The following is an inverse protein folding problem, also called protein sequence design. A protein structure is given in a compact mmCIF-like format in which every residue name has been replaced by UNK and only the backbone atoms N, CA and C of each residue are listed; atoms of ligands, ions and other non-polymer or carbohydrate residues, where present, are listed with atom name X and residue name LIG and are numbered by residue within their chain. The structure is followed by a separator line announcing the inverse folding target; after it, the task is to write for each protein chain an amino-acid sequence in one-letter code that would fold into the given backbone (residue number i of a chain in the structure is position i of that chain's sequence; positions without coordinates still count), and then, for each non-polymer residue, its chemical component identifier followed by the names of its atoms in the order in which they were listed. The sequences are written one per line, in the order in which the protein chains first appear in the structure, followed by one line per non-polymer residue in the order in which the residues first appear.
data_IF_460736356453
#
_entry.id   IF_460736356453
#
_cell.length_a   1.000
_cell.length_b   1.000
_cell.length_c   1.000
_cell.angle_alpha   90.00
_cell.angle_beta   90.00
_cell.angle_gamma   90.00
#
_symmetry.space_group_name_H-M   'P 1'
#
loop_
_entity.id
_entity.type
_entity.pdbx_description
1 polymer ?
#
# COMPACT_ATOMS: atom_id res chain seq x y z
N UNK A 1 -24.08 6.66 -20.05
CA UNK A 1 -22.48 6.74 -20.00
C UNK A 1 -22.47 8.14 -19.87
N UNK A 2 -23.20 8.47 -20.79
CA UNK A 2 -22.86 10.76 -20.91
C UNK A 2 -22.31 11.03 -19.65
N UNK A 3 -23.15 10.88 -18.59
CA UNK A 3 -22.75 11.26 -17.34
C UNK A 3 -21.21 10.37 -16.46
N UNK A 4 -21.22 9.32 -16.69
CA UNK A 4 -19.87 8.72 -16.36
C UNK A 4 -18.63 9.87 -17.03
N UNK A 5 -18.65 10.02 -18.44
CA UNK A 5 -17.91 11.06 -18.66
C UNK A 5 -17.97 12.05 -18.62
N UNK A 6 -19.13 12.67 -18.36
CA UNK A 6 -18.85 14.07 -17.34
C UNK A 6 -18.60 13.99 -16.29
N UNK A 7 -18.69 13.02 -15.52
CA UNK A 7 -17.98 13.14 -14.44
C UNK A 7 -16.81 12.83 -14.27
N UNK A 8 -15.94 12.26 -15.52
CA UNK A 8 -14.48 12.00 -15.61
C UNK A 8 -13.78 13.00 -15.76
N UNK A 9 -14.70 14.05 -16.96
CA UNK A 9 -14.30 15.41 -17.38
C UNK A 9 -13.88 16.52 -16.45
N UNK A 10 -14.63 16.25 -15.43
CA UNK A 10 -14.87 17.36 -14.29
C UNK A 10 -14.06 16.84 -13.48
N UNK A 11 -13.52 15.68 -12.73
CA UNK A 11 -12.29 15.21 -12.18
C UNK A 11 -11.23 15.88 -13.10
N UNK A 12 -10.84 15.42 -14.02
CA UNK A 12 -9.80 16.41 -14.70
C UNK A 12 -9.63 17.35 -14.73
N UNK A 13 -10.43 18.33 -15.01
CA UNK A 13 -10.94 20.06 -14.93
C UNK A 13 -10.30 19.97 -13.36
N UNK A 14 -11.00 19.68 -12.24
CA UNK A 14 -10.63 20.36 -11.36
C UNK A 14 -9.08 19.88 -10.71
N UNK A 15 -8.36 18.55 -10.81
CA UNK A 15 -7.28 18.29 -11.00
C UNK A 15 -6.06 18.94 -11.65
N UNK A 16 -6.30 19.24 -13.01
CA UNK A 16 -5.66 20.18 -13.44
C UNK A 16 -5.47 21.50 -13.05
N UNK A 17 -6.72 21.65 -12.61
CA UNK A 17 -6.51 23.77 -12.09
C UNK A 17 -5.81 23.31 -10.71
N UNK A 18 -5.51 22.83 -9.88
CA UNK A 18 -4.84 22.63 -8.99
C UNK A 18 -2.94 22.46 -9.54
N UNK A 19 -3.36 21.37 -10.32
CA UNK A 19 -1.49 21.03 -10.50
C UNK A 19 -1.18 21.96 -11.94
N UNK A 20 -1.98 23.67 -12.27
CA UNK A 20 -1.94 24.05 -13.55
C UNK A 20 -0.24 24.97 -13.46
N UNK A 21 0.22 24.63 -12.04
CA UNK A 21 1.38 25.22 -11.86
C UNK A 21 2.94 24.43 -12.63
N UNK A 22 2.31 23.05 -12.70
CA UNK A 22 3.47 22.24 -13.18
C UNK A 22 3.39 21.90 -14.92
N UNK A 23 2.42 22.35 -15.47
CA UNK A 23 2.34 22.02 -16.73
C UNK A 23 1.47 20.65 -17.07
N UNK A 24 1.14 20.37 -15.85
CA UNK A 24 0.86 18.44 -16.08
C UNK A 24 -0.69 18.42 -16.06
N UNK A 25 -0.80 17.74 -17.60
CA UNK A 25 -2.26 16.80 -18.06
C UNK A 25 -2.80 15.99 -17.85
N UNK A 26 -3.81 15.57 -16.80
CA UNK A 26 -3.81 14.58 -16.21
C UNK A 26 -5.11 13.82 -17.53
N UNK A 27 -5.62 14.58 -18.65
CA UNK A 27 -6.62 14.26 -19.66
C UNK A 27 -6.10 13.13 -20.01
N UNK A 28 -4.59 12.70 -20.84
CA UNK A 28 -4.25 11.58 -20.68
C UNK A 28 -4.42 10.36 -20.54
N UNK A 29 -3.73 10.74 -19.24
CA UNK A 29 -3.75 9.40 -18.67
C UNK A 29 -5.63 8.76 -18.59
N UNK A 30 -6.40 9.86 -17.68
CA UNK A 30 -7.45 9.61 -17.79
C UNK A 30 -8.52 8.87 -18.89
N UNK A 31 -8.05 9.64 -20.65
CA UNK A 31 -8.81 8.52 -21.44
C UNK A 31 -8.26 7.47 -21.65
N UNK A 32 -7.11 7.43 -21.51
CA UNK A 32 -6.34 5.83 -21.86
C UNK A 32 -6.21 5.29 -20.78
N UNK A 33 -6.91 5.13 -19.47
CA UNK A 33 -6.72 4.07 -18.48
C UNK A 33 -8.07 3.95 -18.36
N UNK A 34 -8.84 4.95 -18.48
CA UNK A 34 -10.66 4.39 -18.22
C UNK A 34 -11.30 3.58 -19.22
N UNK A 35 -11.29 2.57 -19.57
CA UNK A 35 -11.95 1.95 -20.70
C UNK A 35 -13.18 1.53 -19.48
N UNK A 36 -14.46 2.91 -20.33
CA UNK A 36 -15.75 2.59 -19.81
C UNK A 36 -16.41 1.60 -19.79
N UNK A 37 -16.72 0.86 -20.73
CA UNK A 37 -16.89 -0.35 -21.41
C UNK A 37 -16.89 -1.43 -20.38
N UNK A 38 -15.49 -1.70 -19.69
CA UNK A 38 -15.25 -2.19 -18.77
C UNK A 38 -15.45 -2.26 -17.23
N UNK A 39 -15.67 -0.84 -17.31
CA UNK A 39 -16.54 -0.30 -15.65
C UNK A 39 -17.60 -0.80 -15.48
N UNK A 40 -18.35 -0.97 -16.85
CA UNK A 40 -19.83 -1.75 -17.00
C UNK A 40 -19.68 -3.15 -16.58
N UNK A 41 -18.78 -3.93 -16.54
CA UNK A 41 -18.82 -5.35 -16.00
C UNK A 41 -18.50 -5.93 -14.59
N UNK A 42 -18.13 -4.60 -13.48
CA UNK A 42 -18.04 -5.24 -12.90
C UNK A 42 -19.12 -4.72 -11.67
N UNK A 43 -19.27 -5.51 -10.34
CA UNK A 43 -20.21 -4.83 -9.32
C UNK A 43 -18.89 -4.47 -8.23
N UNK A 44 -19.47 -3.79 -7.31
CA UNK A 44 -19.07 -2.98 -5.94
C UNK A 44 -18.69 -3.58 -4.80
N UNK A 45 -18.06 -3.81 -4.33
CA UNK A 45 -17.81 -4.83 -2.58
C UNK A 45 -17.96 -3.90 -1.56
N UNK A 46 -18.90 -3.80 -0.40
CA UNK A 46 -18.47 -3.43 0.95
C UNK A 46 -19.03 -4.61 1.77
N UNK A 47 -17.43 -4.48 3.16
CA UNK A 47 -17.51 -5.66 4.20
C UNK A 47 -18.46 -4.95 5.03
N UNK A 48 -19.14 -6.23 5.46
CA UNK A 48 -19.56 -6.31 6.73
C UNK A 48 -18.93 -6.68 8.12
N UNK A 49 -18.69 -6.62 9.12
CA UNK A 49 -18.27 -6.71 10.17
C UNK A 49 -18.62 -6.53 11.82
N UNK A 50 -18.75 -7.39 13.05
CA UNK A 50 -19.04 -6.68 14.35
C UNK A 50 -17.76 -5.53 15.21
N UNK A 51 -16.52 -6.04 14.23
CA UNK A 51 -15.64 -5.34 14.64
C UNK A 51 -15.45 -3.54 14.38
N UNK A 52 -15.72 -2.79 13.10
CA UNK A 52 -15.90 -2.02 13.10
C UNK A 52 -17.18 -1.06 12.17
N UNK A 53 -17.23 -0.13 12.69
CA UNK A 53 -18.25 0.91 12.76
C UNK A 53 -18.75 1.20 11.31
N UNK A 54 -19.85 0.64 10.58
CA UNK A 54 -20.45 0.44 9.53
C UNK A 54 -20.76 2.13 8.63
N UNK A 55 -20.03 2.79 8.06
CA UNK A 55 -21.00 3.59 7.35
C UNK A 55 -20.41 3.82 5.48
N UNK A 56 -21.33 3.61 4.96
CA UNK A 56 -21.21 3.68 3.27
C UNK A 56 -21.71 4.85 2.54
N UNK A 57 -21.44 5.78 2.32
CA UNK A 57 -22.63 6.60 1.38
C UNK A 57 -21.62 7.28 0.23
N UNK A 58 -22.21 6.40 -1.00
CA UNK A 58 -22.10 6.94 -2.46
C UNK A 58 -22.91 7.41 -2.98
N UNK A 59 -23.04 8.36 -3.23
CA UNK A 59 -23.00 9.50 -4.26
C UNK A 59 -22.35 10.31 -5.43
N UNK A 60 -23.13 9.96 -6.70
CA UNK A 60 -22.97 10.45 -8.12
C UNK A 60 -21.42 10.80 -8.71
N UNK A 61 -21.28 8.97 -7.98
CA UNK A 61 -19.65 8.30 -8.02
C UNK A 61 -19.89 6.99 -9.01
N UNK A 62 -18.77 6.43 -9.72
CA UNK A 62 -18.28 5.03 -10.25
C UNK A 62 -17.39 4.74 -8.91
N UNK A 63 -17.69 3.30 -8.92
CA UNK A 63 -17.20 2.64 -7.85
C UNK A 63 -17.03 1.22 -8.00
N UNK A 64 -17.00 1.08 -9.64
CA UNK A 64 -16.85 -0.55 -10.44
C UNK A 64 -15.34 -1.18 -9.96
N UNK A 65 -15.52 -2.50 -9.43
CA UNK A 65 -14.69 -3.28 -9.29
C UNK A 65 -13.91 -3.42 -7.60
N UNK A 66 -14.56 -2.21 -6.69
CA UNK A 66 -13.65 -1.79 -5.97
C UNK A 66 -14.10 -2.39 -4.72
N UNK A 67 -13.27 -2.54 -3.63
CA UNK A 67 -14.12 -3.23 -1.95
C UNK A 67 -13.79 -1.67 -1.08
N UNK A 68 -15.00 -1.76 -0.17
CA UNK A 68 -14.83 -0.47 0.93
C UNK A 68 -15.11 -1.49 2.46
N UNK A 69 -14.59 -0.79 3.23
CA UNK A 69 -14.34 -1.34 5.06
C UNK A 69 -14.60 -0.40 5.47
N UNK A 70 -15.48 -0.41 6.60
CA UNK A 70 -15.29 0.76 7.52
C UNK A 70 -16.50 1.87 7.60
N UNK A 71 -15.90 2.94 7.75
CA UNK A 71 -16.50 4.34 7.47
C UNK A 71 -15.90 5.06 6.37
N UNK A 72 -16.44 5.17 4.82
CA UNK A 72 -16.22 5.83 3.76
C UNK A 72 -17.25 6.69 3.31
N UNK A 73 -17.50 7.88 2.77
CA UNK A 73 -17.95 8.82 1.74
C UNK A 73 -17.11 8.77 0.82
N UNK A 74 -18.02 8.68 -0.50
CA UNK A 74 -17.84 8.46 -1.89
C UNK A 74 -18.39 9.66 -2.80
N UNK A 75 -18.24 10.76 -3.24
CA UNK A 75 -18.90 11.77 -3.56
C UNK A 75 -18.10 12.06 -5.28
N UNK A 76 -19.36 12.23 -6.35
CA UNK A 76 -18.46 13.08 -7.15
C UNK A 76 -17.25 12.04 -7.52
N UNK A 77 -17.19 11.29 -7.67
CA UNK A 77 -15.74 10.31 -7.61
C UNK A 77 -15.61 8.78 -8.50
N UNK A 78 -14.51 8.78 -9.16
CA UNK A 78 -14.44 7.20 -10.02
C UNK A 78 -13.39 6.35 -8.72
N UNK A 79 -13.79 5.13 -8.57
CA UNK A 79 -12.93 4.39 -7.70
C UNK A 79 -12.80 3.09 -8.85
N UNK A 80 -11.78 2.81 -9.60
CA UNK A 80 -12.18 1.94 -10.19
C UNK A 80 -11.08 0.72 -9.61
N UNK A 81 -11.54 -0.87 -9.44
CA UNK A 81 -10.50 -1.50 -8.69
C UNK A 81 -9.69 -1.38 -7.71
N UNK A 82 -9.80 -0.36 -6.93
CA UNK A 82 -9.07 -0.03 -5.33
C UNK A 82 -10.25 -0.17 -4.43
N UNK A 83 -9.19 -0.43 -3.44
CA UNK A 83 -9.25 -0.76 -1.92
C UNK A 83 -9.31 -0.02 -1.25
N UNK A 84 -10.65 0.29 -0.59
CA UNK A 84 -10.72 1.64 0.41
C UNK A 84 -10.71 1.21 1.72
N UNK A 85 -9.49 0.54 2.82
CA UNK A 85 -9.98 0.36 3.86
C UNK A 85 -9.91 1.15 5.20
N UNK A 86 -10.84 1.34 5.89
CA UNK A 86 -11.09 1.80 6.97
C UNK A 86 -11.36 1.56 8.33
N UNK A 87 -10.58 -0.35 8.75
CA UNK A 87 -10.35 -1.10 9.60
C UNK A 87 -9.34 -0.06 10.47
N UNK A 88 -8.37 0.40 10.45
CA UNK A 88 -7.58 1.26 11.00
C UNK A 88 -8.40 2.79 11.68
N UNK A 89 -9.23 3.32 10.85
CA UNK A 89 -9.67 4.42 11.13
C UNK A 89 -10.11 4.74 12.99
N UNK A 90 -9.75 6.12 13.02
CA UNK A 90 -9.49 6.10 14.79
C UNK A 90 -10.93 6.54 15.67
N UNK A 91 -11.61 5.83 16.15
CA UNK A 91 -12.91 6.08 17.10
C UNK A 91 -13.11 7.16 17.59
N UNK A 92 -14.59 7.68 17.90
CA UNK A 92 -14.75 8.84 19.20
C UNK A 92 -14.00 8.47 20.47
N UNK A 93 -13.06 9.58 20.68
CA UNK A 93 -12.67 9.81 21.85
C UNK A 93 -10.83 8.85 21.83
N UNK A 94 -10.92 8.73 20.96
CA UNK A 94 -9.02 8.50 20.59
C UNK A 94 -8.60 9.71 20.21
N UNK A 95 -7.36 9.99 20.43
CA UNK A 95 -6.56 10.97 20.22
C UNK A 95 -5.51 11.57 19.34
N UNK A 96 -5.52 12.02 18.12
CA UNK A 96 -3.86 11.73 17.21
C UNK A 96 -2.87 13.22 18.18
N UNK A 97 -2.28 11.95 18.11
CA UNK A 97 -0.69 12.40 18.73
C UNK A 97 0.19 13.66 18.05
N UNK A 98 0.44 14.76 18.64
CA UNK A 98 0.98 15.73 18.14
C UNK A 98 1.57 16.61 18.80
N UNK A 99 2.13 17.86 19.08
CA UNK A 99 2.26 18.99 19.48
C UNK A 99 1.52 18.96 20.53
N UNK A 100 0.34 19.17 20.26
CA UNK A 100 -1.13 19.18 21.00
C UNK A 100 -2.29 17.58 20.97
N UNK A 101 -2.42 16.94 22.22
CA UNK A 101 -3.60 15.78 22.00
C UNK A 101 -4.95 16.47 21.78
N UNK A 102 -5.05 16.02 20.74
CA UNK A 102 -6.52 16.29 19.80
C UNK A 102 -7.44 15.13 19.97
N UNK A 103 -8.14 15.31 20.77
CA UNK A 103 -9.16 14.40 21.08
C UNK A 103 -10.65 13.86 19.47
N UNK A 104 -11.03 12.80 19.68
CA UNK A 104 -11.87 13.33 18.07
C UNK A 104 -12.87 12.80 18.85
N UNK A 105 -14.16 13.88 18.29
CA UNK A 105 -15.35 14.08 19.21
C UNK A 105 -16.45 13.45 18.37
N UNK A 106 -16.15 12.55 17.36
CA UNK A 106 -16.50 11.96 16.37
C UNK A 106 -16.07 10.52 15.94
N UNK A 107 -16.08 9.52 15.43
CA UNK A 107 -15.30 8.72 14.77
C UNK A 107 -14.88 9.09 13.55
N UNK A 108 -13.84 8.90 13.27
CA UNK A 108 -13.40 9.35 11.77
C UNK A 108 -13.83 8.59 10.47
N UNK A 109 -13.46 8.98 9.31
CA UNK A 109 -14.13 8.92 7.67
C UNK A 109 -13.40 8.92 6.79
N UNK A 110 -13.09 8.14 5.79
CA UNK A 110 -12.62 8.13 4.76
C UNK A 110 -13.66 9.31 4.21
N UNK A 111 -13.21 9.92 3.33
CA UNK A 111 -13.42 10.75 2.45
C UNK A 111 -13.10 11.41 1.44
N UNK A 112 -13.51 10.56 -0.26
CA UNK A 112 -12.99 10.76 -1.18
C UNK A 112 -14.12 11.61 -2.07
N UNK A 113 -13.59 12.63 -2.55
CA UNK A 113 -14.64 13.93 -3.85
C UNK A 113 -13.93 14.22 -4.67
N UNK A 114 -13.98 14.25 -5.84
CA UNK A 114 -13.68 15.02 -6.81
C UNK A 114 -12.75 14.36 -7.59
N UNK A 115 -12.68 12.87 -6.90
CA UNK A 115 -11.31 12.11 -7.35
C UNK A 115 -11.34 11.08 -8.41
N UNK A 116 -10.28 10.10 -9.42
CA UNK A 116 -10.33 9.45 -9.63
C UNK A 116 -8.89 8.29 -8.80
N UNK A 117 -9.34 6.97 -8.08
CA UNK A 117 -8.36 6.30 -7.78
C UNK A 117 -8.58 5.33 -8.39
N UNK A 118 -7.49 4.47 -9.24
CA UNK A 118 -7.33 3.79 -10.16
C UNK A 118 -6.30 2.34 -9.31
N UNK A 119 -6.70 0.93 -9.24
CA UNK A 119 -6.05 0.46 -8.55
C UNK A 119 -5.12 0.46 -7.33
N UNK A 120 -5.90 1.80 -6.38
CA UNK A 120 -5.29 2.27 -5.71
C UNK A 120 -5.41 1.54 -4.29
N UNK A 121 -4.99 1.35 -3.26
CA UNK A 121 -4.79 0.80 -1.74
C UNK A 121 -4.85 2.49 -1.36
N UNK A 122 -6.26 2.30 -0.92
CA UNK A 122 -6.43 3.44 0.43
C UNK A 122 -6.27 2.67 2.01
N UNK A 123 -5.27 3.07 3.34
CA UNK A 123 -5.22 2.29 4.07
C UNK A 123 -4.83 3.30 5.35
N UNK A 124 -4.92 2.88 6.63
CA UNK A 124 -4.46 2.96 7.89
C UNK A 124 -5.28 4.72 8.07
N UNK A 125 -4.94 5.19 9.01
CA UNK A 125 -5.81 6.61 9.16
C UNK A 125 -5.32 7.74 8.69
N UNK A 126 -5.82 9.07 8.91
CA UNK A 126 -5.26 10.49 8.89
C UNK A 126 -4.48 11.09 10.41
N UNK A 127 -3.22 11.53 9.66
CA UNK A 127 -2.68 12.12 10.44
C UNK A 127 -2.17 13.55 10.37
N UNK A 128 -3.60 13.96 9.65
CA UNK A 128 -3.74 15.61 9.36
C UNK A 128 -4.35 16.30 10.91
N UNK A 129 -3.61 16.98 11.39
CA UNK A 129 -4.01 17.65 12.80
C UNK A 129 -4.75 18.79 12.32
N UNK A 130 -4.99 18.87 10.99
CA UNK A 130 -6.34 19.62 10.96
C UNK A 130 -7.67 19.29 10.95
N UNK A 131 -7.60 18.29 10.12
CA UNK A 131 -8.91 17.06 9.81
C UNK A 131 -8.79 16.34 10.84
N UNK A 132 -8.71 15.85 12.09
CA UNK A 132 -8.95 14.61 12.99
C UNK A 132 -9.55 13.32 12.61
N UNK A 133 -11.29 14.21 11.95
CA UNK A 133 -12.09 12.98 12.23
C UNK A 133 -11.78 12.47 10.61
N UNK A 134 -10.96 13.46 9.47
CA UNK A 134 -11.53 13.05 8.31
C UNK A 134 -9.95 12.87 7.60
N UNK A 135 -10.14 11.49 7.09
CA UNK A 135 -9.18 11.03 6.12
C UNK A 135 -9.85 11.21 4.90
N UNK A 136 -9.49 12.73 4.41
CA UNK A 136 -9.74 12.96 2.99
C UNK A 136 -8.98 13.08 1.96
N UNK A 137 -9.77 12.80 1.23
CA UNK A 137 -8.68 12.60 -0.41
C UNK A 137 -9.73 13.56 -1.56
N UNK A 138 -9.17 14.35 -1.99
CA UNK A 138 -9.66 15.49 -2.76
C UNK A 138 -9.26 15.68 -3.73
N UNK A 139 -10.20 16.34 -5.12
CA UNK A 139 -9.28 16.70 -6.39
C UNK A 139 -8.31 15.78 -6.58
N UNK A 140 -8.14 14.47 -6.73
CA UNK A 140 -6.96 13.64 -6.63
C UNK A 140 -6.99 12.57 -7.72
N UNK A 141 -5.96 12.91 -8.62
CA UNK A 141 -5.91 11.21 -9.36
C UNK A 141 -4.99 10.09 -9.21
N UNK A 142 -5.07 9.41 -8.46
CA UNK A 142 -4.20 8.12 -8.15
C UNK A 142 -3.81 6.67 -9.38
N UNK A 143 -3.30 6.20 -9.91
CA UNK A 143 -2.86 5.27 -10.88
C UNK A 143 -2.46 4.49 -10.50
N UNK A 144 -2.22 3.02 -11.03
CA UNK A 144 -2.59 1.95 -10.41
C UNK A 144 -1.56 1.36 -9.88
N UNK A 145 -2.05 0.67 -8.52
CA UNK A 145 -0.85 0.20 -7.79
C UNK A 145 -0.58 0.93 -7.02
N UNK A 146 -0.71 2.65 -7.18
CA UNK A 146 -0.29 3.32 -6.06
C UNK A 146 -0.96 3.14 -4.04
N UNK A 147 -0.41 3.64 -3.46
CA UNK A 147 -0.33 3.30 -2.26
C UNK A 147 -0.89 4.91 -1.12
N UNK A 148 -1.87 5.36 -0.57
CA UNK A 148 -2.51 5.81 0.15
C UNK A 148 -2.34 5.86 1.13
N UNK A 149 -1.31 5.32 2.39
CA UNK A 149 -1.39 5.01 3.17
C UNK A 149 -1.65 6.43 4.32
N UNK A 150 -2.16 6.16 4.98
CA UNK A 150 -2.60 7.36 6.36
C UNK A 150 -2.31 8.74 5.86
N UNK A 151 -2.58 8.97 4.87
CA UNK A 151 -2.07 10.52 3.69
C UNK A 151 -3.37 11.04 3.32
N UNK A 152 -3.11 11.89 3.55
CA UNK A 152 -4.72 13.11 3.57
C UNK A 152 -3.66 14.40 2.15
N UNK A 153 -4.79 13.88 1.27
CA UNK A 153 -4.57 14.55 -0.41
C UNK A 153 -5.65 15.61 -0.42
N UNK A 154 -5.12 16.62 -1.27
CA UNK A 154 -5.97 17.86 -2.36
C UNK A 154 -5.28 18.20 -3.30
N UNK A 155 -6.08 18.14 -4.47
CA UNK A 155 -5.06 18.64 -5.52
C UNK A 155 -4.14 17.92 -6.51
N UNK A 156 -3.68 16.50 -5.74
CA UNK A 156 -3.34 15.57 -6.25
C UNK A 156 -2.82 14.68 -7.26
N UNK A 157 -1.51 14.35 -8.19
CA UNK A 157 -1.60 13.29 -8.81
C UNK A 157 -0.54 11.93 -8.14
N UNK A 158 -0.98 11.06 -8.47
CA UNK A 158 0.54 9.84 -7.29
C UNK A 158 -0.01 8.52 -9.02
N UNK A 159 1.64 8.86 -9.42
CA UNK A 159 1.66 7.64 -10.82
C UNK A 159 2.01 6.36 -10.48
N UNK A 160 1.96 5.84 -11.25
CA UNK A 160 2.04 4.17 -11.11
C UNK A 160 2.68 3.26 -9.97
N UNK A 161 2.31 2.87 -8.99
CA UNK A 161 3.01 2.34 -7.75
C UNK A 161 3.70 3.41 -6.97
N UNK A 162 3.40 4.54 -7.07
CA UNK A 162 3.67 5.75 -5.90
C UNK A 162 3.20 5.38 -4.39
N UNK A 163 3.76 5.64 -3.12
CA UNK A 163 3.34 5.59 -2.30
C UNK A 163 3.27 6.76 -1.45
N UNK A 164 2.73 7.04 -0.85
CA UNK A 164 2.84 8.36 0.35
C UNK A 164 2.18 7.49 1.73
N UNK A 165 3.23 7.93 2.63
CA UNK A 165 2.81 7.04 3.42
C UNK A 165 2.98 8.47 4.86
N UNK A 166 1.98 8.52 5.72
CA UNK A 166 1.69 9.60 6.81
C UNK A 166 1.76 10.82 6.35
N UNK A 167 1.02 11.50 5.42
CA UNK A 167 1.50 12.56 4.80
C UNK A 167 0.64 13.72 4.58
N UNK A 168 0.83 14.72 4.34
CA UNK A 168 -0.67 15.70 4.02
C UNK A 168 0.24 16.54 2.81
N UNK A 169 -0.72 16.33 1.75
CA UNK A 169 -0.61 16.79 0.26
C UNK A 169 -1.60 17.84 -0.05
N UNK A 170 -0.92 18.65 -0.26
CA UNK A 170 -1.38 19.63 -0.98
C UNK A 170 -0.90 20.07 -2.67
N UNK A 171 -1.99 19.95 -3.95
CA UNK A 171 -1.06 20.43 -5.23
C UNK A 171 0.39 19.62 -4.94
N UNK A 172 0.28 18.90 -5.54
CA UNK A 172 1.44 17.70 -5.61
C UNK A 172 1.32 16.43 -6.20
N UNK A 173 3.06 16.73 -7.31
CA UNK A 173 2.95 15.56 -8.18
C UNK A 173 3.45 14.21 -7.72
N UNK A 174 3.45 13.15 -7.32
CA UNK A 174 4.15 11.97 -6.75
C UNK A 174 4.64 11.03 -8.26
N UNK A 175 5.63 10.93 -8.62
CA UNK A 175 6.04 10.58 -9.69
C UNK A 175 6.12 8.91 -9.80
N UNK A 176 5.71 8.34 -10.40
CA UNK A 176 5.96 6.04 -10.76
C UNK A 176 7.17 6.11 -9.72
N UNK A 177 6.53 5.12 -8.82
CA UNK A 177 7.32 4.25 -8.07
C UNK A 177 8.04 4.90 -7.11
N UNK A 178 8.01 6.13 -6.36
CA UNK A 178 8.28 7.11 -5.69
C UNK A 178 7.57 6.62 -4.53
N UNK A 179 8.58 7.18 -3.24
CA UNK A 179 7.57 6.94 -1.64
C UNK A 179 8.55 7.86 -1.25
N UNK A 180 7.21 8.35 -0.65
CA UNK A 180 7.46 9.67 0.24
C UNK A 180 6.52 9.87 1.64
N UNK A 181 7.37 10.04 2.47
CA UNK A 181 6.92 10.26 3.96
C UNK A 181 7.73 11.49 4.59
N UNK A 182 7.63 12.86 4.59
CA UNK A 182 8.10 13.71 4.74
C UNK A 182 6.93 14.36 5.46
N UNK A 183 5.91 14.31 6.26
CA UNK A 183 4.99 14.92 6.53
C UNK A 183 4.39 15.85 6.03
N UNK A 184 4.33 17.21 5.47
CA UNK A 184 3.47 17.57 4.65
C UNK A 184 4.49 18.52 3.52
N UNK A 185 3.72 18.51 2.22
CA UNK A 185 4.25 19.03 1.28
C UNK A 185 3.22 19.89 0.38
N UNK A 186 3.48 21.04 0.17
CA UNK A 186 2.55 21.92 -0.66
C UNK A 186 3.43 22.78 -2.51
N UNK A 187 2.31 22.20 -2.93
CA UNK A 187 3.09 22.65 -4.57
C UNK A 187 4.72 22.11 -4.82
N UNK A 188 4.47 21.05 -5.06
CA UNK A 188 5.61 20.29 -4.89
C UNK A 188 5.48 19.02 -6.17
N UNK A 189 6.52 18.65 -7.08
CA UNK A 189 6.62 17.93 -8.09
C UNK A 189 8.05 16.47 -7.27
N UNK A 190 7.68 15.47 -7.26
CA UNK A 190 8.31 14.20 -6.72
C UNK A 190 8.54 13.28 -7.99
N UNK A 191 10.11 13.55 -8.12
CA UNK A 191 10.77 12.58 -9.59
C UNK A 191 10.30 11.02 -9.38
N UNK A 192 9.97 10.73 -10.60
CA UNK A 192 10.33 9.14 -10.48
C UNK A 192 10.99 8.36 -10.07
N UNK A 193 10.95 7.11 -9.22
CA UNK A 193 11.92 6.50 -8.54
C UNK A 193 12.77 7.03 -7.27
N UNK A 194 11.90 8.45 -6.48
CA UNK A 194 12.47 8.80 -5.24
C UNK A 194 11.88 8.00 -4.44
N UNK A 195 13.21 8.04 -3.37
CA UNK A 195 12.35 7.36 -1.80
C UNK A 195 12.81 8.55 -1.18
N UNK A 196 12.23 9.48 -0.30
CA UNK A 196 12.37 9.83 0.29
C UNK A 196 11.68 10.20 1.57
N UNK A 197 12.46 10.20 2.56
CA UNK A 197 11.88 9.80 4.39
C UNK A 197 12.52 11.06 5.18
N UNK A 198 11.83 11.90 6.11
CA UNK A 198 12.33 13.28 6.32
C UNK A 198 11.36 13.48 7.65
N UNK A 199 11.92 13.75 8.71
CA UNK A 199 11.59 14.17 9.95
C UNK A 199 12.40 15.22 10.31
N UNK A 200 12.17 15.80 11.59
CA UNK A 200 12.87 16.52 12.46
C UNK A 200 14.66 16.52 12.52
N UNK A 201 14.56 15.41 12.63
CA UNK A 201 16.09 14.72 13.41
C UNK A 201 16.78 14.33 12.02
N UNK A 202 16.02 13.53 10.94
CA UNK A 202 17.06 12.91 9.77
C UNK A 202 16.40 13.42 8.62
N UNK A 203 17.20 13.30 7.46
CA UNK A 203 16.32 12.72 6.49
C UNK A 203 17.17 12.00 5.34
N UNK A 204 16.34 11.16 4.82
CA UNK A 204 16.67 9.77 3.94
C UNK A 204 16.32 10.08 2.44
N UNK A 205 17.24 9.81 1.50
CA UNK A 205 16.84 10.33 -0.02
C UNK A 205 17.39 9.82 -0.93
N UNK A 206 17.06 8.29 -1.41
CA UNK A 206 17.34 8.09 -2.71
C UNK A 206 16.86 8.01 -4.22
N UNK A 207 17.18 8.38 -5.04
CA UNK A 207 16.87 8.56 -6.44
C UNK A 207 17.50 7.14 -7.59
N UNK A 208 16.41 6.28 -7.81
CA UNK A 208 16.74 5.38 -8.62
C UNK A 208 17.38 6.03 -10.10
N UNK A 209 18.08 4.81 -10.99
CA UNK A 209 18.42 5.57 -12.26
C UNK A 209 17.41 5.31 -13.11
N UNK A 210 17.09 6.28 -13.92
CA UNK A 210 15.99 6.33 -15.01
C UNK A 210 15.92 5.02 -16.08
N UNK A 211 16.94 4.50 -16.26
CA UNK A 211 17.39 3.53 -17.07
C UNK A 211 17.33 2.18 -16.56
N UNK A 212 17.32 2.19 -15.47
CA UNK A 212 16.97 1.15 -14.37
C UNK A 212 15.76 0.51 -13.84
N UNK A 213 15.09 1.71 -13.52
CA UNK A 213 13.62 2.03 -13.16
C UNK A 213 12.64 1.38 -14.46
N UNK A 214 13.39 2.11 -15.54
CA UNK A 214 12.18 2.37 -16.32
C UNK A 214 11.99 0.23 -17.05
N UNK A 215 12.87 -0.41 -16.52
CA UNK A 215 12.93 -1.68 -16.86
C UNK A 215 11.48 -2.69 -16.05
N UNK A 216 11.70 -1.89 -14.52
CA UNK A 216 10.45 -2.79 -13.87
C UNK A 216 9.13 -1.58 -13.51
N UNK A 217 9.28 -0.58 -13.35
CA UNK A 217 7.92 0.23 -13.65
C UNK A 217 8.35 1.40 -14.74
N UNK A 218 7.72 1.44 -15.86
CA UNK A 218 7.50 2.64 -16.56
C UNK A 218 6.29 2.88 -16.71
N UNK A 219 6.28 4.23 -17.94
CA UNK A 219 4.65 3.97 -18.55
C UNK A 219 5.01 3.85 -20.44
N UNK A 220 4.04 3.86 -20.71
CA UNK A 220 4.65 3.58 -22.38
C UNK A 220 3.52 5.25 -22.48
N UNK A 221 3.56 5.20 -24.18
CA UNK A 221 3.23 6.75 -24.85
C UNK A 221 1.34 7.38 -24.52
N UNK A 222 0.66 5.94 -24.06
CA UNK A 222 -0.52 6.15 -23.38
C UNK A 222 -0.83 6.76 -22.04
N UNK A 223 0.37 6.46 -21.63
CA UNK A 223 0.19 6.59 -20.18
C UNK A 223 0.36 5.44 -19.16
N UNK A 224 0.01 3.87 -19.72
CA UNK A 224 -0.22 3.29 -19.40
C UNK A 224 0.81 2.19 -18.72
N UNK A 225 1.36 1.57 -16.95
CA UNK A 225 2.00 1.05 -16.52
C UNK A 225 2.68 0.00 -17.41
N UNK A 226 3.82 -0.23 -17.78
CA UNK A 226 4.67 -1.38 -18.10
C UNK A 226 5.72 -1.43 -17.11
N UNK A 227 6.32 -2.85 -17.38
CA UNK A 227 7.87 -3.51 -16.98
C UNK A 227 7.39 -4.45 -16.07
N UNK A 228 8.53 -4.64 -15.72
CA UNK A 228 8.42 -6.54 -14.97
C UNK A 228 7.07 -6.10 -13.82
N UNK A 229 7.58 -5.56 -12.69
CA UNK A 229 6.77 -5.27 -11.26
C UNK A 229 5.07 -5.54 -12.30
N UNK A 230 5.02 -4.52 -12.87
CA UNK A 230 3.16 -4.53 -13.18
C UNK A 230 3.13 -5.75 -14.05
N UNK A 231 3.71 -6.31 -15.04
CA UNK A 231 3.19 -8.01 -15.53
C UNK A 231 3.25 -8.88 -14.55
N UNK A 232 4.44 -8.96 -13.63
CA UNK A 232 4.52 -10.02 -12.49
C UNK A 232 2.59 -9.60 -11.52
N UNK A 233 1.97 -8.53 -11.34
CA UNK A 233 1.12 -8.02 -10.79
C UNK A 233 -0.12 -8.58 -11.61
N UNK A 234 -0.29 -8.00 -12.90
CA UNK A 234 -1.09 -8.15 -13.77
C UNK A 234 -1.55 -9.64 -14.37
N UNK A 235 -0.35 -10.31 -14.30
CA UNK A 235 -0.86 -11.93 -14.43
C UNK A 235 -1.19 -12.62 -13.82
N UNK A 236 -1.52 -11.94 -12.57
CA UNK A 236 -2.05 -12.76 -11.38
C UNK A 236 -3.14 -12.38 -10.74
N UNK A 237 -4.24 -10.72 -11.42
CA UNK A 237 -4.96 -10.48 -10.65
C UNK A 237 -6.42 -11.22 -11.19
N UNK A 238 -6.56 -12.33 -12.49
CA UNK A 238 -7.56 -13.36 -11.89
C UNK A 238 -7.51 -14.20 -11.19
N UNK A 239 -6.72 -14.25 -10.46
CA UNK A 239 -6.90 -15.43 -9.27
C UNK A 239 -7.65 -14.56 -7.93
N UNK A 240 -7.59 -13.59 -7.89
CA UNK A 240 -7.82 -12.85 -6.92
C UNK A 240 -9.63 -12.91 -7.54
N UNK A 241 -9.59 -12.18 -8.68
CA UNK A 241 -11.58 -12.09 -9.05
C UNK A 241 -11.79 -13.54 -8.81
N UNK A 242 -11.65 -14.70 -9.02
CA UNK A 242 -11.84 -15.87 -9.01
C UNK A 242 -12.54 -15.93 -7.58
N UNK A 243 -12.24 -15.27 -6.32
CA UNK A 243 -12.08 -15.40 -4.91
C UNK A 243 -13.67 -14.46 -4.52
N UNK A 244 -14.03 -13.84 -5.62
CA UNK A 244 -15.02 -12.82 -5.42
C UNK A 244 -16.29 -13.06 -6.24
N UNK A 245 -16.25 -14.21 -7.16
CA UNK A 245 -17.56 -14.92 -8.05
C UNK A 245 -18.36 -15.85 -6.76
N UNK A 246 -17.51 -15.98 -5.87
CA UNK A 246 -18.47 -16.82 -4.81
C UNK A 246 -18.98 -16.52 -3.37
N UNK A 247 -19.72 -16.53 -3.05
CA UNK A 247 -20.53 -15.83 -1.99
C UNK A 247 -20.04 -16.43 -0.45
N UNK A 248 -19.59 -17.71 -0.40
CA UNK A 248 -19.11 -18.26 0.70
C UNK A 248 -17.95 -19.01 0.48
N UNK A 249 -16.86 -18.48 0.61
CA UNK A 249 -15.29 -19.12 0.58
C UNK A 249 -14.81 -19.73 1.89
N UNK A 250 -14.48 -21.23 1.76
CA UNK A 250 -14.06 -22.01 2.49
C UNK A 250 -12.83 -21.01 3.41
N UNK A 251 -13.07 -21.47 4.63
CA UNK A 251 -11.26 -20.96 5.59
C UNK A 251 -10.27 -21.65 5.00
N UNK A 252 -9.55 -20.72 5.43
CA UNK A 252 -8.20 -22.00 4.18
C UNK A 252 -7.49 -22.35 6.09
N UNK A 253 -7.12 -23.46 6.19
CA UNK A 253 -6.55 -23.78 7.26
C UNK A 253 -4.75 -23.45 7.77
N UNK A 254 -5.18 -23.45 9.23
CA UNK A 254 -4.22 -22.36 9.92
C UNK A 254 -4.45 -22.56 11.31
N UNK A 255 -3.26 -22.70 11.62
CA UNK A 255 -3.19 -22.75 13.54
C UNK A 255 -4.23 -21.98 13.72
N UNK A 256 -4.88 -22.41 15.35
CA UNK A 256 -5.95 -21.63 15.84
C UNK A 256 -5.65 -20.69 16.53
N UNK A 257 -4.46 -19.82 16.71
CA UNK A 257 -3.41 -18.44 16.99
C UNK A 257 -3.57 -17.91 15.81
N UNK A 258 -3.68 -17.92 14.76
CA UNK A 258 -3.44 -17.39 13.24
C UNK A 258 -4.65 -17.06 12.63
N UNK A 259 -4.62 -16.20 11.55
CA UNK A 259 -5.80 -15.34 10.59
C UNK A 259 -5.10 -15.67 9.28
N UNK A 260 -5.59 -16.15 8.59
CA UNK A 260 -5.72 -16.15 6.85
C UNK A 260 -7.03 -15.94 6.67
N UNK A 261 -7.09 -14.68 6.05
CA UNK A 261 -8.09 -13.62 5.63
C UNK A 261 -8.58 -15.05 4.01
N UNK A 262 -10.19 -15.28 3.86
CA UNK A 262 -10.41 -16.05 2.80
C UNK A 262 -10.21 -15.52 1.82
N UNK A 263 -10.21 -14.04 1.49
CA UNK A 263 -9.94 -13.52 0.33
C UNK A 263 -8.42 -13.08 -0.38
N UNK A 264 -7.77 -13.86 0.40
CA UNK A 264 -6.05 -14.20 0.39
C UNK A 264 -5.94 -15.69 -0.76
N UNK A 265 -4.68 -15.47 -1.94
CA UNK A 265 -4.59 -16.82 -2.46
C UNK A 265 -3.34 -17.31 -1.39
N UNK A 266 -3.66 -18.90 -1.03
CA UNK A 266 -3.26 -19.73 -0.59
C UNK A 266 -2.61 -20.73 -1.73
N UNK A 267 -2.14 -21.31 -2.13
CA UNK A 267 -1.28 -22.09 -2.61
C UNK A 267 -0.27 -23.25 -2.92
N UNK A 268 -0.44 -24.32 -3.22
CA UNK A 268 1.29 -24.75 -3.56
C UNK A 268 1.41 -25.75 -2.22
N UNK A 269 2.28 -26.02 -1.84
CA UNK A 269 2.90 -26.76 -0.51
C UNK A 269 3.30 -25.46 0.57
N UNK A 270 2.53 -23.90 0.74
CA UNK A 270 2.36 -23.32 1.52
C UNK A 270 2.39 -23.99 3.23
N UNK A 271 3.20 -23.25 4.01
CA UNK A 271 3.25 -24.12 5.54
C UNK A 271 2.70 -22.40 6.52
N UNK A 272 1.82 -22.65 7.31
CA UNK A 272 1.78 -21.31 7.73
C UNK A 272 1.71 -21.57 9.56
N UNK A 273 2.22 -20.86 10.27
CA UNK A 273 2.89 -21.21 11.45
C UNK A 273 2.16 -20.50 12.51
N UNK A 274 2.14 -20.13 13.86
CA UNK A 274 1.31 -19.90 14.78
C UNK A 274 1.15 -18.32 15.22
N UNK A 275 0.27 -17.55 15.49
CA UNK A 275 0.46 -16.26 15.69
C UNK A 275 0.50 -14.97 14.27
N UNK A 276 0.32 -16.31 12.89
CA UNK A 276 0.36 -15.28 11.33
C UNK A 276 -0.30 -14.78 11.49
N UNK A 277 -0.31 -13.29 10.45
CA UNK A 277 -1.77 -12.83 9.82
C UNK A 277 -0.99 -12.96 8.41
N UNK A 278 -2.35 -12.96 7.75
CA UNK A 278 -2.53 -12.93 5.99
C UNK A 278 -3.31 -12.43 5.76
N UNK A 279 -3.54 -11.19 4.97
CA UNK A 279 -4.19 -10.28 5.35
C UNK A 279 -5.27 -10.62 3.97
N UNK A 280 -6.23 -9.78 3.11
CA UNK A 280 -7.00 -10.26 2.42
C UNK A 280 -5.87 -9.27 0.45
N UNK A 281 -6.15 -10.08 -0.36
CA UNK A 281 -5.20 -10.29 -1.64
C UNK A 281 -3.41 -10.65 -1.13
N UNK A 282 -3.28 -11.00 0.16
CA UNK A 282 -1.94 -11.55 0.11
C UNK A 282 -1.85 -12.80 -0.78
N UNK A 283 -0.91 -13.05 -1.59
CA UNK A 283 -0.63 -14.25 -2.35
C UNK A 283 0.74 -14.64 -1.78
N UNK A 284 0.17 -15.94 -1.61
CA UNK A 284 1.31 -17.21 -1.40
C UNK A 284 1.15 -18.53 -1.86
N UNK A 285 2.51 -18.49 -2.40
CA UNK A 285 2.74 -20.02 -3.14
C UNK A 285 3.72 -20.63 -2.95
N UNK A 286 3.95 -22.02 -2.37
CA UNK A 286 4.78 -22.54 -1.73
C UNK A 286 5.72 -21.75 -0.71
N UNK A 287 5.16 -21.12 0.23
CA UNK A 287 5.49 -20.21 1.01
C UNK A 287 5.85 -20.71 2.73
N UNK A 288 6.80 -20.77 3.25
CA UNK A 288 6.74 -21.35 4.78
C UNK A 288 6.54 -19.70 5.05
N UNK A 289 5.82 -19.53 6.22
CA UNK A 289 5.60 -18.25 7.15
C UNK A 289 5.68 -18.66 8.21
N UNK A 290 6.79 -18.52 9.14
CA UNK A 290 7.18 -18.47 10.45
C UNK A 290 6.34 -17.92 11.30
N UNK A 291 6.52 -18.30 12.44
CA UNK A 291 5.61 -18.13 13.52
C UNK A 291 5.51 -16.51 13.52
N UNK A 292 4.82 -15.98 13.83
CA UNK A 292 3.81 -14.06 14.29
C UNK A 292 4.61 -13.55 13.16
N UNK A 293 4.55 -14.03 12.02
CA UNK A 293 5.11 -13.53 10.82
C UNK A 293 3.56 -12.62 9.98
N UNK A 294 3.74 -11.91 9.30
CA UNK A 294 2.52 -10.92 8.98
C UNK A 294 2.83 -10.23 6.88
N UNK A 295 2.10 -11.60 6.58
CA UNK A 295 1.96 -10.93 4.90
C UNK A 295 0.58 -10.01 4.75
N UNK A 296 1.07 -8.79 4.69
CA UNK A 296 -0.44 -7.38 4.62
C UNK A 296 -0.88 -7.88 2.70
N UNK A 297 -2.07 -6.39 2.58
CA UNK A 297 -2.44 -6.58 1.26
C UNK A 297 -1.69 -6.42 0.36
N UNK A 298 -2.07 -7.16 -0.81
CA UNK A 298 -1.52 -6.90 -1.86
C UNK A 298 -0.11 -7.50 -2.04
N UNK A 299 0.64 -8.03 -0.98
CA UNK A 299 1.72 -9.28 -0.68
C UNK A 299 1.52 -10.07 -1.84
N UNK A 300 3.31 -10.60 -2.15
CA UNK A 300 3.41 -11.87 -2.96
C UNK A 300 4.43 -12.29 -2.24
N UNK A 301 4.54 -13.57 -1.97
CA UNK A 301 5.61 -14.52 -1.21
C UNK A 301 5.50 -15.91 -1.88
N UNK A 302 6.81 -16.42 -2.94
CA UNK A 302 6.32 -17.27 -3.63
C UNK A 302 7.63 -17.82 -4.18
N UNK A 303 7.45 -19.95 -3.21
CA UNK A 303 8.94 -20.25 -3.37
C UNK A 303 10.46 -19.35 -1.77
N UNK A 304 9.26 -19.14 -0.98
CA UNK A 304 10.19 -18.23 -0.20
C UNK A 304 9.99 -19.01 1.47
N UNK A 305 10.86 -18.67 2.40
CA UNK A 305 10.77 -18.80 3.73
C UNK A 305 10.66 -17.68 4.07
N UNK A 306 10.08 -17.40 5.32
CA UNK A 306 9.70 -16.33 6.43
C UNK A 306 10.47 -16.64 7.80
N UNK A 307 11.44 -16.69 8.51
CA UNK A 307 11.35 -17.34 9.41
C UNK A 307 10.92 -17.34 10.77
N UNK A 308 10.42 -15.87 10.88
CA UNK A 308 9.36 -15.94 11.75
C UNK A 308 9.41 -14.41 12.00
N UNK A 309 8.08 -13.50 12.73
CA UNK A 309 8.25 -12.22 13.06
C UNK A 309 8.77 -11.39 11.82
N UNK A 310 8.12 -11.98 11.00
CA UNK A 310 8.59 -10.93 9.56
C UNK A 310 8.12 -10.43 9.27
N UNK A 311 8.25 -8.85 9.12
CA UNK A 311 6.77 -7.82 8.09
C UNK A 311 7.01 -7.69 6.92
N UNK A 312 6.03 -8.12 5.84
CA UNK A 312 6.11 -7.81 4.46
C UNK A 312 5.00 -6.75 4.01
N UNK A 313 5.57 -5.10 4.00
CA UNK A 313 4.16 -4.63 3.99
C UNK A 313 4.02 -4.19 2.51
N UNK A 314 2.35 -3.51 2.48
CA UNK A 314 1.61 -3.50 1.25
C UNK A 314 2.61 -3.41 -0.05
N UNK A 315 2.27 -4.15 -0.82
CA UNK A 315 2.49 -4.19 -2.20
C UNK A 315 4.58 -4.72 -2.69
N UNK A 316 4.66 -5.34 -1.08
CA UNK A 316 5.77 -6.16 -1.05
C UNK A 316 5.58 -7.47 -1.47
N UNK A 317 7.71 -7.95 -2.20
CA UNK A 317 7.05 -8.89 -3.10
C UNK A 317 8.37 -9.87 -2.92
N UNK A 318 8.49 -10.92 -2.49
CA UNK A 318 9.32 -12.15 -2.03
C UNK A 318 9.43 -13.08 -2.76
N UNK A 319 10.29 -13.55 -3.81
CA UNK A 319 10.63 -14.81 -4.95
C UNK A 319 11.91 -15.01 -4.40
N UNK A 320 11.49 -17.10 -4.35
CA UNK A 320 13.12 -17.27 -4.35
C UNK A 320 13.93 -16.89 -3.35
N UNK A 321 13.54 -16.95 -2.19
CA UNK A 321 14.20 -16.27 -0.55
C UNK A 321 14.11 -16.58 0.58
N UNK A 322 14.83 -16.43 1.17
CA UNK A 322 14.80 -16.84 2.67
C UNK A 322 15.24 -15.36 3.16
N UNK A 323 14.25 -15.54 4.44
CA UNK A 323 14.34 -14.19 4.95
C UNK A 323 14.16 -14.59 6.83
N UNK A 324 15.52 -14.09 7.24
CA UNK A 324 15.61 -14.02 9.02
C UNK A 324 14.49 -13.61 9.04
N UNK A 325 14.12 -14.21 10.80
CA UNK A 325 13.59 -13.59 12.19
C UNK A 325 13.46 -12.11 11.37
N UNK A 326 12.22 -11.55 12.39
CA UNK A 326 12.38 -9.52 12.64
C UNK A 326 12.44 -9.02 11.58
N UNK A 327 12.37 -9.50 10.58
CA UNK A 327 12.94 -8.78 9.26
C UNK A 327 11.61 -7.77 8.60
N UNK A 328 11.92 -6.74 8.00
CA UNK A 328 11.15 -5.94 7.44
C UNK A 328 11.65 -5.67 5.98
N UNK A 329 9.95 -6.13 5.09
CA UNK A 329 10.00 -5.93 3.83
C UNK A 329 9.13 -4.94 3.46
N UNK A 330 9.53 -3.64 2.88
CA UNK A 330 8.62 -2.30 2.84
C UNK A 330 8.07 -2.42 1.60
N UNK A 331 7.28 -1.13 1.65
CA UNK A 331 6.20 -0.90 0.75
C UNK A 331 6.78 -1.33 -0.71
N UNK A 332 5.90 -1.66 -1.94
CA UNK A 332 6.27 -1.75 -3.07
C UNK A 332 7.32 -2.38 -3.12
N UNK A 333 8.33 -3.13 -2.70
CA UNK A 333 9.57 -3.74 -2.76
C UNK A 333 9.87 -5.12 -3.21
N UNK A 334 10.49 -5.61 -4.35
CA UNK A 334 10.32 -6.68 -5.46
C UNK A 334 11.88 -6.97 -4.99
N UNK A 335 11.89 -8.40 -4.04
CA UNK A 335 12.66 -8.97 -3.99
C UNK A 335 12.73 -10.64 -4.87
N UNK A 336 13.15 -10.39 -5.96
CA UNK A 336 13.15 -10.99 -7.12
C UNK A 336 14.46 -12.20 -7.36
N UNK A 337 14.29 -13.34 -6.58
CA UNK A 337 15.13 -14.27 -6.33
C UNK A 337 14.87 -15.25 -7.45
N UNK A 338 15.48 -16.19 -7.95
CA UNK A 338 15.64 -17.11 -8.84
C UNK A 338 15.93 -18.69 -8.23
N UNK A 339 15.59 -19.64 -8.60
CA UNK A 339 16.01 -21.09 -8.55
C UNK A 339 17.26 -21.11 -8.34
N UNK A 340 18.18 -20.43 -9.23
CA UNK A 340 19.67 -20.88 -9.60
C UNK A 340 20.23 -19.52 -8.47
N UNK A 341 19.36 -18.38 -8.49
CA UNK A 341 19.98 -17.03 -7.62
C UNK A 341 18.84 -16.55 -6.50
N UNK A 342 19.16 -17.57 -5.67
CA UNK A 342 18.44 -17.12 -4.70
C UNK A 342 18.76 -16.40 -3.63
N UNK A 343 17.51 -15.45 -3.00
CA UNK A 343 18.16 -14.18 -2.09
C UNK A 343 17.90 -14.57 -0.48
N UNK A 344 19.42 -14.32 0.16
CA UNK A 344 19.08 -14.82 1.29
C UNK A 344 19.35 -13.54 2.18
N UNK A 345 18.54 -12.74 2.88
CA UNK A 345 18.39 -11.64 3.95
C UNK A 345 18.12 -12.34 5.42
N UNK A 346 19.50 -12.03 6.47
CA UNK A 346 20.08 -12.12 7.77
C UNK A 346 18.38 -11.73 8.39
N UNK A 347 18.85 -11.96 9.95
CA UNK A 347 17.72 -11.38 11.00
C UNK A 347 17.70 -9.97 10.78
N UNK A 348 16.74 -9.66 11.62
CA UNK A 348 16.90 -8.16 11.86
C UNK A 348 17.21 -7.25 10.80
N UNK A 349 17.10 -7.65 9.46
CA UNK A 349 17.76 -6.57 8.16
C UNK A 349 16.09 -5.76 8.18
N UNK A 350 16.23 -4.58 7.75
CA UNK A 350 15.17 -3.20 7.19
C UNK A 350 15.15 -2.98 5.84
N UNK A 351 14.21 -3.96 4.90
CA UNK A 351 14.46 -3.27 3.28
C UNK A 351 13.57 -2.68 3.03
N UNK A 352 14.25 -1.22 2.77
CA UNK A 352 13.52 0.36 2.51
C UNK A 352 12.26 -0.17 1.43
N UNK A 353 11.42 0.89 2.01
CA UNK A 353 9.78 0.57 0.89
C UNK A 353 10.68 1.16 -0.46
N UNK A 354 10.60 0.28 -1.45
CA UNK A 354 10.54 0.62 -2.82
C UNK A 354 11.73 -0.40 -3.59
N UNK A 355 12.40 -0.63 -2.29
CA UNK A 355 13.38 -1.49 -3.00
C UNK A 355 13.40 -2.64 -3.94
N UNK A 356 14.49 -2.99 -4.94
CA UNK A 356 14.67 -3.68 -5.97
C UNK A 356 16.08 -4.71 -6.18
N UNK A 357 15.45 -6.25 -6.04
CA UNK A 357 16.73 -7.03 -5.66
C UNK A 357 16.24 -8.07 -6.76
N UNK A 358 17.17 -7.92 -8.17
CA UNK A 358 16.91 -8.87 -8.97
C UNK A 358 18.55 -9.26 -9.50
N UNK A 359 18.87 -10.27 -8.83
CA UNK A 359 20.18 -10.94 -8.94
C UNK A 359 20.13 -12.00 -10.30
N UNK A 360 21.66 -11.79 -11.11
CA UNK A 360 21.44 -12.87 -11.52
C UNK A 360 22.68 -14.22 -11.00
N UNK A 361 22.72 -13.93 -9.76
CA UNK A 361 23.73 -14.96 -8.81
C UNK A 361 22.78 -15.18 -7.75
N UNK A 362 23.38 -15.88 -6.72
CA UNK A 362 22.58 -16.08 -5.14
C UNK A 362 23.43 -14.73 -4.89
N UNK A 363 22.13 -13.92 -3.87
CA UNK A 363 23.28 -12.79 -3.15
C UNK A 363 22.66 -13.26 -1.63
N UNK A 364 23.76 -13.12 -0.56
CA UNK A 364 23.54 -13.17 0.76
C UNK A 364 23.74 -11.46 1.40
N UNK A 365 22.59 -11.15 2.25
CA UNK A 365 22.79 -10.15 3.09
C UNK A 365 22.71 -10.57 4.52
N UNK A 366 23.74 -9.76 5.26
CA UNK A 366 24.19 -10.43 6.66
C UNK A 366 22.88 -9.61 7.78
N UNK A 367 22.97 -10.21 8.39
CA UNK A 367 21.69 -9.94 9.78
C UNK A 367 22.32 -8.47 9.88
N UNK A 368 21.25 -7.63 10.89
CA UNK A 368 20.80 -6.45 11.30
C UNK A 368 21.47 -5.29 10.08
N UNK A 369 20.74 -5.86 8.78
CA UNK A 369 21.50 -4.28 7.75
C UNK A 369 19.75 -3.67 7.58
N UNK A 370 20.31 -2.25 6.84
CA UNK A 370 19.38 -1.35 6.17
C UNK A 370 19.76 -1.88 4.71
N UNK A 371 18.80 -2.30 3.69
CA UNK A 371 18.56 -2.76 2.39
C UNK A 371 18.07 -1.37 2.01
N UNK A 372 18.20 -0.71 0.49
CA UNK A 372 17.58 0.07 -0.61
C UNK A 372 18.05 0.10 -1.72
N UNK A 373 17.12 0.81 -2.49
CA UNK A 373 17.72 1.00 -3.79
C UNK A 373 17.45 -0.22 -4.75
N UNK A 374 18.31 -0.72 -5.77
CA UNK A 374 18.94 -1.67 -6.93
C UNK A 374 19.87 -2.31 -6.34
N UNK A 375 19.57 -3.83 -6.36
CA UNK A 375 20.84 -4.84 -6.21
C UNK A 375 20.72 -6.29 -7.51
N UNK A 376 21.57 -6.10 -8.02
CA UNK A 376 21.82 -6.98 -9.24
C UNK A 376 22.74 -7.86 -9.14
N UNK A 377 23.80 -7.46 -8.20
CA UNK A 377 25.19 -8.14 -8.79
C UNK A 377 25.58 -7.60 -6.95
N UNK A 378 26.62 -9.10 -6.62
CA UNK A 378 27.22 -8.47 -5.63
C UNK A 378 27.76 -6.90 -4.81
N UNK A 379 28.25 -6.25 -6.23
CA UNK A 379 29.15 -5.56 -5.92
C UNK A 379 27.95 -4.44 -5.59
N UNK A 380 26.36 -4.38 -5.86
CA UNK A 380 25.34 -3.36 -5.87
C UNK A 380 25.46 -3.50 -3.94
N UNK A 381 25.29 -4.48 -3.49
CA UNK A 381 25.33 -4.76 -2.22
C UNK A 381 26.44 -3.58 -0.88
N UNK A 382 27.35 -3.33 -1.76
CA UNK A 382 28.33 -2.34 -1.08
C UNK A 382 27.83 -1.09 -1.52
N UNK A 383 27.13 -0.82 -2.36
CA UNK A 383 26.56 0.46 -2.14
C UNK A 383 24.97 1.05 -2.08
N UNK A 384 24.73 -0.38 -1.40
CA UNK A 384 22.77 0.00 -1.13
C UNK A 384 22.34 -1.01 0.38
N UNK A 385 23.49 -1.50 1.13
CA UNK A 385 23.37 -1.75 2.01
C UNK A 385 24.40 -1.25 3.42
N UNK A 386 23.95 -0.93 4.07
CA UNK A 386 24.86 -0.38 5.56
C UNK A 386 23.93 -1.36 6.70
N UNK A 387 25.29 -1.64 7.58
CA UNK A 387 24.84 -2.43 8.75
C UNK A 387 24.01 -0.97 10.06
N UNK A 388 23.25 -1.93 11.02
CA UNK A 388 22.25 -0.94 11.38
C UNK A 388 23.16 0.05 12.17
N UNK A 389 24.10 -1.07 13.26
CA UNK A 389 25.01 0.00 14.23
C UNK A 389 26.22 1.18 13.29
N UNK A 390 26.37 0.34 12.58
CA UNK A 390 27.71 1.95 11.58
C UNK A 390 26.22 2.90 11.15
N UNK A 391 24.88 2.76 10.77
CA UNK A 391 24.26 4.11 10.17
C UNK A 391 23.50 4.79 12.17
N UNK A 392 23.54 3.74 12.96
CA UNK A 392 22.97 4.29 14.01
C UNK A 392 24.62 5.77 14.52
N UNK A 393 25.78 5.42 14.31
CA UNK A 393 26.68 6.10 14.72
C UNK A 393 26.94 7.27 13.56
N UNK A 394 25.94 7.42 12.94
CA UNK A 394 25.92 8.71 11.42
C UNK A 394 25.21 9.90 12.72
N UNK A 395 25.88 10.90 12.42
CA UNK A 395 25.26 12.18 13.20
C UNK A 395 24.85 13.46 12.51
N UNK A 396 26.14 13.68 11.49
CA UNK A 396 25.48 14.81 10.13
C UNK A 396 25.14 14.10 8.90
N UNK A 397 26.44 13.96 7.69
CA UNK A 397 25.72 13.48 6.59
C UNK A 397 26.49 12.31 5.85
N UNK A 398 25.49 11.36 5.83
CA UNK A 398 26.56 9.85 4.86
C UNK A 398 25.95 9.47 3.29
N UNK A 399 26.68 9.38 2.50
CA UNK A 399 26.46 9.51 1.26
C UNK A 399 27.22 7.58 1.14
N UNK A 400 25.89 7.10 -0.01
CA UNK A 400 26.31 5.79 -0.02
C UNK A 400 25.77 5.53 -1.53
N UNK A 401 27.03 5.77 -2.77
CA UNK A 401 25.87 5.63 -4.05
C UNK A 401 25.15 6.77 -3.69
N UNK A 402 24.38 7.05 -4.25
CA UNK A 402 23.67 7.55 -4.76
C UNK A 402 22.35 8.06 -3.96
N UNK A 403 22.76 7.68 -3.04
CA UNK A 403 21.81 7.61 -1.19
C UNK A 403 22.45 8.71 -0.76
N UNK A 404 21.73 9.70 0.38
CA UNK A 404 22.27 10.60 1.13
C UNK A 404 21.33 10.32 2.28
N UNK A 405 22.03 10.33 3.33
CA UNK A 405 21.72 10.20 4.62
C UNK A 405 21.93 11.35 5.80
N UNK A 406 21.05 12.03 6.20
CA UNK A 406 21.60 13.41 6.97
C UNK A 406 21.19 13.50 8.26
N UNK A 407 21.43 13.66 9.81
CA UNK A 407 20.78 13.72 10.75
C UNK A 407 21.36 12.77 11.47
N UNK A 408 20.46 12.30 12.54
CA UNK A 408 20.82 11.39 13.66
C UNK A 408 20.60 10.28 12.92
N UNK A 409 21.40 9.02 12.58
CA UNK A 409 20.77 7.69 12.35
C UNK A 409 20.37 7.01 13.00
N UNK A 410 20.46 7.23 14.95
CA UNK A 410 19.92 6.44 15.90
C UNK A 410 18.21 6.89 15.86
N UNK A 411 18.16 7.71 15.67
CA UNK A 411 16.73 8.59 15.86
C UNK A 411 15.88 7.63 14.28
N UNK A 412 16.43 7.30 13.55
CA UNK A 412 16.05 6.84 11.96
C UNK A 412 15.64 5.21 12.63
N UNK A 413 16.91 4.28 12.75
CA UNK A 413 16.84 3.05 13.50
C UNK A 413 15.93 3.12 14.41
N UNK A 414 15.69 3.43 15.62
CA UNK A 414 14.75 3.23 16.60
C UNK A 414 13.38 3.74 15.96
N UNK A 415 13.08 4.75 15.28
CA UNK A 415 12.09 4.86 14.91
C UNK A 415 10.87 3.86 13.65
N UNK A 416 11.84 3.22 13.11
CA UNK A 416 11.64 1.70 12.24
C UNK A 416 11.56 0.72 13.23
N UNK A 417 12.43 0.55 14.32
CA UNK A 417 12.27 -0.18 15.25
C UNK A 417 11.00 -0.33 16.07
N UNK A 418 10.45 0.66 16.84
CA UNK A 418 9.42 0.91 17.21
C UNK A 418 8.02 1.01 16.42
N UNK A 419 8.23 1.23 15.12
CA UNK A 419 6.90 0.83 14.18
C UNK A 419 6.80 -0.39 13.86
N UNK A 420 7.86 -1.26 13.84
CA UNK A 420 8.16 -2.74 13.46
C UNK A 420 7.42 -3.56 14.83
N UNK A 421 7.57 -3.34 15.83
CA UNK A 421 7.70 -3.76 17.58
C UNK A 421 5.55 -2.93 17.24
N UNK A 422 5.13 -2.14 17.33
CA UNK A 422 4.22 -2.26 17.27
C UNK A 422 3.21 -2.70 16.16
N UNK A 423 3.49 -2.81 15.07
CA UNK A 423 2.45 -3.80 13.98
C UNK A 423 3.00 -5.05 14.24
N UNK A 424 3.69 -5.87 14.84
CA UNK A 424 4.02 -7.25 15.35
C UNK A 424 2.65 -7.59 16.69
N UNK A 425 2.95 -6.30 17.52
CA UNK A 425 2.14 -6.15 18.41
C UNK A 425 0.79 -6.36 18.21
N UNK A 426 0.19 -5.57 17.37
CA UNK A 426 -1.08 -5.17 17.01
C UNK A 426 -1.37 -6.22 16.36
N UNK A 427 -0.30 -7.05 15.34
CA UNK A 427 -1.08 -8.48 14.84
C UNK A 427 -1.52 -9.36 15.46
N UNK A 428 -1.07 -9.74 16.66
CA UNK A 428 -1.20 -10.44 17.62
C UNK A 428 0.07 -11.91 17.25
N UNK A 429 1.36 -11.26 17.26
CA UNK A 429 2.70 -11.63 16.96
C UNK A 429 3.23 -12.84 17.45
N UNK A 430 2.90 -11.94 19.00
CA UNK A 430 3.67 -12.50 20.42
C UNK A 430 2.42 -12.99 21.20
N UNK A 431 1.33 -13.47 20.78
CA UNK A 431 0.19 -13.83 21.48
C UNK A 431 0.28 -15.36 22.43
N UNK A 432 0.33 -15.14 23.18
CA UNK A 432 0.75 -16.35 24.22
C UNK A 432 -0.12 -16.89 25.41
N UNK A 433 -1.25 -17.73 25.77
CA UNK A 433 -2.28 -18.20 26.47
C UNK A 433 -2.70 -16.81 26.88
N UNK A 434 -3.60 -16.61 25.62
CA UNK A 434 -4.71 -15.63 26.16
C UNK A 434 -4.41 -13.93 26.30
N UNK A 435 -2.44 -13.62 26.36
CA UNK A 435 -1.65 -12.38 26.54
C UNK A 435 -1.81 -11.71 25.34
N UNK A 436 -1.18 -10.63 24.83
CA UNK A 436 -0.93 -9.97 23.82
C UNK A 436 -1.93 -10.48 22.64
N UNK A 437 -2.69 -10.59 22.79
CA UNK A 437 -3.69 -10.43 21.61
C UNK A 437 -3.73 -9.55 21.03
N UNK A 438 -4.04 -10.06 19.59
CA UNK A 438 -4.10 -8.55 17.78
C UNK A 438 -4.86 -9.23 17.17
N UNK A 439 -4.62 -8.76 15.84
CA UNK A 439 -5.81 -8.91 14.82
C UNK A 439 -5.41 -10.04 14.15
N UNK A 440 -4.78 -11.15 14.48
CA UNK A 440 -4.60 -13.10 14.39
C UNK A 440 -5.72 -13.51 14.90
N UNK A 441 -5.83 -13.01 16.28
CA UNK A 441 -6.55 -13.94 17.15
C UNK A 441 -8.37 -13.46 16.92
N UNK A 442 -8.09 -11.92 16.77
CA UNK A 442 -9.06 -11.24 16.86
C UNK A 442 -10.02 -11.76 15.55
N UNK A 443 -11.42 -12.57 15.37
CA UNK A 443 -12.51 -11.97 14.40
C UNK A 443 -12.65 -11.73 12.85
N UNK A 444 -11.72 -12.17 12.38
CA UNK A 444 -11.40 -11.39 11.09
C UNK A 444 -12.92 -12.27 10.05
N UNK A 445 -13.96 -12.45 10.26
CA UNK A 445 -15.17 -12.50 9.90
C UNK A 445 -16.02 -11.36 8.83
N UNK A 446 -15.29 -11.11 7.81
CA UNK A 446 -15.91 -10.17 6.82
C UNK A 446 -16.55 -10.44 5.78
N UNK A 447 -17.73 -10.10 5.54
CA UNK A 447 -18.65 -10.67 4.31
C UNK A 447 -18.71 -9.36 3.54
N UNK A 448 -18.03 -9.54 2.70
CA UNK A 448 -18.48 -8.62 1.56
C UNK A 448 -19.86 -8.56 0.66
N UNK A 449 -20.58 -7.72 0.55
CA UNK A 449 -22.10 -7.66 -0.18
C UNK A 449 -21.73 -7.03 -1.39
N UNK A 450 -22.24 -6.99 -2.54
CA UNK A 450 -22.62 -6.24 -4.26
C UNK A 450 -23.06 -5.34 -3.62
N UNK A 451 -22.71 -4.54 -4.33
CA UNK A 451 -23.35 -3.30 -5.39
C UNK A 451 -23.20 -3.13 -7.10
N UNK A 452 -24.37 -2.90 -7.80
CA UNK A 452 -24.59 -2.96 -9.08
C UNK A 452 -24.47 -1.25 -9.61
N UNK A 453 -24.40 -1.41 -10.31
CA UNK A 453 -23.92 -0.16 -11.49
C UNK A 453 -25.18 0.00 -12.22
N UNK A 454 -25.94 1.40 -12.78
CA UNK A 454 -26.93 1.74 -13.70
C UNK A 454 -26.78 0.87 -15.06
N UNK A 455 -27.05 -0.10 -15.44
CA UNK A 455 -26.65 -0.63 -16.80
C UNK A 455 -27.26 -0.40 -18.24
N UNK A 456 -28.26 0.73 -17.87
CA UNK A 456 -28.89 1.24 -19.30
C UNK A 456 -29.10 2.85 -18.53
N UNK A 457 -29.34 3.35 -19.73
CA UNK A 457 -29.70 4.90 -20.46
C UNK A 457 -28.77 6.17 -19.63
N UNK A 458 -28.84 7.19 -19.39
CA UNK A 458 -27.76 8.56 -19.11
C UNK A 458 -27.11 7.97 -18.26
N UNK A 459 -27.45 7.30 -16.94
CA UNK A 459 -26.52 7.34 -16.03
C UNK A 459 -25.76 6.09 -15.91
N UNK A 460 -25.69 4.81 -17.21
CA UNK A 460 -25.15 3.93 -17.52
C UNK A 460 -23.47 4.02 -16.71
N UNK A 461 -22.96 3.26 -15.96
CA UNK A 461 -22.00 3.11 -15.32
C UNK A 461 -21.76 3.95 -14.11
N UNK A 462 -22.99 5.13 -13.85
CA UNK A 462 -23.05 5.25 -12.35
C UNK A 462 -23.11 4.26 -11.10
N UNK A 463 -22.81 4.44 -10.14
CA UNK A 463 -23.49 3.89 -9.10
C UNK A 463 -24.82 4.63 -8.37
N UNK A 464 -26.24 3.82 -8.03
CA UNK A 464 -27.29 4.97 -7.34
C UNK A 464 -26.70 5.70 -6.17
N UNK A 465 -27.24 6.94 -5.71
CA UNK A 465 -27.11 7.29 -4.07
C UNK A 465 -27.57 6.60 -3.61
N UNK A 466 -26.67 5.93 -2.86
CA UNK A 466 -26.84 4.76 -1.74
C UNK A 466 -26.32 5.06 -0.46
N UNK A 467 -26.62 5.32 1.05
CA UNK A 467 -26.40 5.36 2.15
C UNK A 467 -26.80 3.54 2.85
N UNK A 468 -25.38 2.84 3.71
CA UNK A 468 -25.63 2.24 4.47
C UNK A 468 -24.75 2.40 6.02
N UNK A 469 -25.60 2.00 6.77
CA UNK A 469 -25.47 2.22 8.13
C UNK A 469 -26.25 0.88 9.21
N UNK A 470 -25.74 1.13 10.25
CA UNK A 470 -26.60 0.12 11.39
C UNK A 470 -28.18 0.15 11.46
#
# INVERSE_FOLDING_TARGET
MSQLKKLNDRIVSRVNANLSEFDFDTESFVTNSLEHDKMLKFYAFYGITSQHPLYFHFRNSNIAGSYFLGKCYVGRSAIYKSDIRGDELKRRGDEIRGAMNIPLVEDEMITIKDSLLYKTLVHSNSHNLESPEEFGIRNTISAHYANIHGSTLEGCFLGPFATVDLMNLHSCIVGNFSYVQAGELFHRKIDHGTVWIRSQNFEFKYRFRKEILDNFVGVNSLYQPRGIIYYFVKDREQEFEKLFDVMNLEPIEAPSTSAVNRYAVVRGKTRIGENVLVSQKAFLENAVIGDGSNAQENTYIIDSTLAGNCITAHGGKIIHAEIGRESFVGFNSFLNGKADARIEIGEGCIVMPHTIIDPKIPIKIPSDHLIWGFIGSKDDIKNHTIALDDLAEVREVLKIGKMTFSGLGSVFIEGFKKRLDQILLLNGAFFNDGENRGHAQDDQNISFNLIQPYRTGERKGLYPSIRIKP
#
